data_IF_290398754476
#
_entry.id   IF_290398754476
#
_cell.length_a   1.000
_cell.length_b   1.000
_cell.length_c   1.000
_cell.angle_alpha   90.00
_cell.angle_beta   90.00
_cell.angle_gamma   90.00
#
_symmetry.space_group_name_H-M   'P 1'
#
loop_
_entity.id
_entity.type
_entity.pdbx_description
1 polymer ?
#
# COMPACT_ATOMS: atom_id res chain seq x y z
N UNK A 1 6.97 -8.01 3.09
CA UNK A 1 5.83 -7.00 2.84
C UNK A 1 5.00 -6.46 3.91
N UNK A 2 4.78 -6.73 4.98
CA UNK A 2 4.23 -6.08 6.23
C UNK A 2 5.06 -4.98 7.10
N UNK A 3 6.16 -5.54 7.03
CA UNK A 3 7.34 -4.80 7.71
C UNK A 3 7.65 -3.14 6.86
N UNK A 4 7.83 -3.74 5.26
CA UNK A 4 7.88 -3.09 4.37
C UNK A 4 6.27 -2.06 4.24
N UNK A 5 5.80 -1.73 4.73
CA UNK A 5 4.32 -1.77 4.55
C UNK A 5 3.75 -1.59 3.16
N UNK A 6 4.05 -2.91 2.19
CA UNK A 6 3.45 -3.13 1.34
C UNK A 6 4.78 -2.42 -0.12
N UNK A 7 5.49 -1.65 0.03
CA UNK A 7 6.10 -0.89 -0.71
C UNK A 7 7.47 -2.13 -0.73
N UNK A 8 7.05 -2.92 -1.52
CA UNK A 8 7.95 -3.85 -2.23
C UNK A 8 7.29 -4.79 -2.90
N UNK A 9 8.41 -4.73 -3.85
CA UNK A 9 8.11 -5.94 -5.28
C UNK A 9 7.55 -6.75 -4.59
N UNK A 10 6.39 -7.68 -5.49
CA UNK A 10 5.86 -9.01 -5.10
C UNK A 10 6.52 -10.08 -5.29
N UNK A 11 6.95 -9.66 -6.92
CA UNK A 11 7.96 -10.87 -7.39
C UNK A 11 9.43 -10.54 -6.33
N UNK A 12 9.84 -9.80 -5.67
CA UNK A 12 10.84 -9.91 -4.71
C UNK A 12 10.35 -10.58 -3.37
N UNK A 13 9.47 -10.26 -2.84
CA UNK A 13 8.95 -10.96 -2.08
C UNK A 13 8.48 -12.80 -2.25
N UNK A 14 8.46 -12.90 -3.08
CA UNK A 14 7.97 -14.23 -3.68
C UNK A 14 9.48 -15.09 -3.59
N UNK A 15 10.04 -14.47 -4.39
CA UNK A 15 11.75 -15.14 -4.52
C UNK A 15 12.29 -15.24 -3.29
N UNK A 16 12.25 -14.07 -2.21
CA UNK A 16 12.61 -14.46 -0.87
C UNK A 16 12.40 -15.64 -0.17
N UNK A 17 10.71 -15.72 -0.70
CA UNK A 17 10.02 -17.07 -0.01
C UNK A 17 10.61 -18.41 -0.87
N UNK A 18 11.21 -18.59 -1.74
CA UNK A 18 11.55 -19.38 -2.69
C UNK A 18 10.01 -19.79 -3.26
N UNK A 19 9.30 -19.21 -3.61
CA UNK A 19 7.79 -19.25 -4.59
C UNK A 19 7.96 -18.46 -5.54
N UNK A 20 7.74 -19.28 -7.09
CA UNK A 20 6.75 -18.72 -7.90
C UNK A 20 6.04 -17.92 -7.49
N UNK A 21 5.46 -16.54 -8.54
CA UNK A 21 4.54 -15.86 -8.01
C UNK A 21 3.00 -16.18 -8.38
N UNK A 22 2.93 -17.48 -9.10
CA UNK A 22 1.61 -18.13 -8.78
C UNK A 22 1.28 -19.20 -7.55
N UNK A 23 2.55 -19.66 -7.05
CA UNK A 23 2.59 -20.33 -5.63
C UNK A 23 2.22 -18.96 -4.68
N UNK A 24 2.89 -17.94 -4.56
CA UNK A 24 2.63 -17.32 -4.12
C UNK A 24 1.52 -16.16 -3.76
N UNK A 25 1.29 -16.25 -4.88
CA UNK A 25 -0.58 -15.91 -5.53
C UNK A 25 -1.34 -16.61 -5.00
N UNK A 26 -1.28 -18.07 -4.54
CA UNK A 26 -2.36 -18.98 -4.08
C UNK A 26 -2.09 -19.11 -2.73
N UNK A 27 -1.44 -18.55 -2.12
CA UNK A 27 -0.88 -18.74 -1.28
C UNK A 27 -1.27 -17.68 -0.33
N UNK A 28 -1.00 -16.74 -0.57
CA UNK A 28 -1.70 -15.45 -0.14
C UNK A 28 -3.07 -15.26 -0.62
N UNK A 29 -3.87 -15.58 -0.77
CA UNK A 29 -5.11 -15.54 -1.22
C UNK A 29 -5.57 -16.54 -0.39
N UNK A 30 -5.30 -17.94 0.05
CA UNK A 30 -6.06 -18.39 0.87
C UNK A 30 -5.52 -18.16 2.25
N UNK A 31 -4.17 -17.55 2.81
CA UNK A 31 -4.30 -16.94 3.99
C UNK A 31 -4.86 -15.62 4.27
N UNK A 32 -5.33 -14.48 3.42
CA UNK A 32 -5.80 -13.17 3.59
C UNK A 32 -7.16 -13.18 2.99
N UNK A 33 -7.49 -14.09 2.11
CA UNK A 33 -8.52 -13.83 1.27
C UNK A 33 -7.93 -13.00 0.25
N UNK A 34 -6.81 -12.42 -0.08
CA UNK A 34 -6.58 -10.97 -0.93
C UNK A 34 -5.69 -11.41 -2.27
N UNK A 35 -5.85 -11.05 -3.16
CA UNK A 35 -4.46 -10.82 -3.83
C UNK A 35 -3.21 -10.64 -3.51
N UNK A 36 -1.95 -10.75 -3.55
CA UNK A 36 -0.50 -10.34 -2.96
C UNK A 36 -0.58 -8.48 -3.26
N UNK A 37 -1.02 -8.12 -4.64
CA UNK A 37 -0.85 -6.96 -4.81
C UNK A 37 -1.55 -5.67 -4.02
N UNK A 38 -2.85 -6.76 -3.90
CA UNK A 38 -3.90 -6.08 -2.92
C UNK A 38 -4.14 -5.78 -2.00
N UNK A 39 -2.85 -6.30 -1.09
CA UNK A 39 -2.90 -6.39 0.10
C UNK A 39 -1.56 -5.53 0.61
N UNK A 40 -0.76 -5.55 -0.61
CA UNK A 40 0.32 -4.35 -0.69
C UNK A 40 -0.34 -2.64 -0.76
N UNK A 41 -1.30 -2.84 -1.34
CA UNK A 41 -2.02 -2.12 -1.92
C UNK A 41 -2.60 -1.38 0.10
N UNK A 42 -3.19 -2.14 0.07
CA UNK A 42 -4.03 -2.13 1.69
C UNK A 42 -2.82 -1.78 2.70
N UNK A 43 -1.87 -1.80 2.83
CA UNK A 43 -0.34 -1.96 3.29
C UNK A 43 -0.38 -0.49 3.42
N UNK A 44 0.05 -0.35 2.26
CA UNK A 44 0.21 1.39 1.76
C UNK A 44 -0.45 2.05 2.33
N UNK A 45 -1.41 1.84 1.54
CA UNK A 45 -2.90 3.16 2.17
C UNK A 45 -3.00 2.84 3.65
N UNK A 46 -2.51 1.69 4.59
CA UNK A 46 -2.63 2.04 6.30
C UNK A 46 -1.51 2.67 6.49
N UNK A 47 -1.20 2.44 6.20
CA UNK A 47 0.66 3.37 6.47
C UNK A 47 0.43 5.05 6.20
N UNK A 48 0.43 5.01 4.95
CA UNK A 48 -0.44 6.57 4.72
C UNK A 48 -2.11 7.24 5.26
N UNK A 49 -2.40 6.29 5.98
CA UNK A 49 -3.78 7.00 6.38
C UNK A 49 -2.76 7.32 7.83
N UNK A 50 -1.78 6.41 8.28
CA UNK A 50 -1.48 7.03 9.57
C UNK A 50 -0.69 8.62 9.07
N UNK A 51 0.19 8.30 8.49
CA UNK A 51 1.05 9.86 7.94
C UNK A 51 -0.14 10.75 8.38
N UNK A 52 -1.07 10.92 7.46
CA UNK A 52 -2.24 11.87 7.04
C UNK A 52 -2.17 12.29 8.55
N UNK A 53 -2.85 11.58 9.48
CA UNK A 53 -3.10 12.22 10.76
C UNK A 53 -2.05 13.03 11.53
N UNK A 54 -0.82 12.05 11.63
CA UNK A 54 0.30 13.05 11.72
C UNK A 54 1.16 14.02 11.45
N UNK A 55 0.23 14.63 9.89
CA UNK A 55 0.85 15.30 9.41
C UNK A 55 -0.16 15.94 8.67
N UNK A 56 -0.97 16.58 8.75
CA UNK A 56 -2.02 17.49 7.89
C UNK A 56 -1.29 18.44 6.87
N UNK A 57 -1.34 18.07 5.30
CA UNK A 57 -1.29 18.81 4.56
C UNK A 57 0.61 18.56 3.69
N UNK A 58 1.13 17.59 4.16
CA UNK A 58 2.39 17.10 3.69
C UNK A 58 2.24 15.84 2.30
N UNK A 59 1.13 16.01 1.64
CA UNK A 59 0.75 15.34 0.55
C UNK A 59 2.04 14.68 -0.45
N UNK A 60 3.53 15.50 -0.51
CA UNK A 60 3.72 15.84 -2.02
C UNK A 60 4.72 14.90 -1.36
N UNK A 61 5.71 14.92 -0.28
CA UNK A 61 6.62 14.09 0.17
C UNK A 61 5.84 12.86 0.81
N UNK A 62 4.93 13.09 1.94
CA UNK A 62 4.06 11.86 1.79
C UNK A 62 3.78 10.39 1.12
N UNK A 63 3.61 11.05 0.00
CA UNK A 63 3.41 9.88 -1.56
C UNK A 63 4.65 9.20 -1.89
N UNK A 64 5.82 9.92 -1.35
CA UNK A 64 7.10 9.35 -1.90
C UNK A 64 7.83 8.38 -0.62
N UNK A 65 7.26 8.64 0.47
CA UNK A 65 7.67 7.92 1.78
C UNK A 65 7.05 6.71 1.81
N UNK A 66 5.67 7.07 1.46
CA UNK A 66 4.87 5.74 1.61
C UNK A 66 4.67 4.79 0.13
N UNK A 67 5.49 5.07 -0.46
CA UNK A 67 5.72 4.12 -1.52
C UNK A 67 5.18 4.26 -2.96
N UNK A 68 4.55 5.37 -3.43
CA UNK A 68 3.73 6.23 -4.18
C UNK A 68 4.54 6.75 -5.01
N UNK A 69 4.19 6.48 -6.27
CA UNK A 69 4.92 7.20 -7.37
C UNK A 69 5.20 8.51 -7.38
N UNK A 70 3.92 9.19 -7.16
CA UNK A 70 3.55 10.21 -7.32
C UNK A 70 2.51 11.06 -5.95
N UNK A 71 2.58 12.28 -6.31
CA UNK A 71 0.82 12.70 -5.06
C UNK A 71 -0.54 12.65 -5.67
N UNK A 72 -0.61 12.41 -7.19
CA UNK A 72 -1.60 11.94 -7.61
C UNK A 72 -1.92 10.54 -7.67
N UNK A 73 -0.70 9.70 -7.83
CA UNK A 73 -1.33 8.44 -7.33
C UNK A 73 -1.62 8.00 -6.05
N UNK A 74 -0.69 8.87 -5.11
CA UNK A 74 -1.36 8.74 -3.94
C UNK A 74 -2.97 8.88 -3.27
N UNK A 75 -3.52 10.52 -4.05
CA UNK A 75 -4.54 10.59 -3.97
C UNK A 75 -5.56 9.82 -4.74
N UNK A 76 -5.38 9.20 -6.06
CA UNK A 76 -6.23 8.56 -6.17
C UNK A 76 -6.57 7.01 -5.50
N UNK A 77 -5.57 6.48 -5.06
CA UNK A 77 -5.87 5.21 -4.38
C UNK A 77 -5.85 5.90 -2.98
N UNK A 78 -5.73 6.23 -2.35
CA UNK A 78 -6.55 6.81 -0.88
C UNK A 78 -7.95 6.95 -1.37
N UNK A 79 -8.50 7.82 -2.50
CA UNK A 79 -9.90 8.00 -2.60
C UNK A 79 -10.55 6.25 -2.91
N UNK A 80 -10.05 6.20 -3.39
CA UNK A 80 -10.18 4.46 -4.54
C UNK A 80 -10.69 3.76 -2.67
N UNK A 81 -9.56 3.74 -2.12
CA UNK A 81 -9.90 2.87 -0.63
C UNK A 81 -10.56 3.24 1.00
N UNK A 82 -9.92 4.72 0.36
CA UNK A 82 -11.56 5.33 1.99
C UNK A 82 -12.63 6.02 1.32
N UNK A 83 -13.04 6.24 -0.01
CA UNK A 83 -13.96 7.14 -0.73
C UNK A 83 -13.64 8.72 -0.16
N UNK A 84 -12.63 8.95 0.28
CA UNK A 84 -12.08 9.98 0.67
C UNK A 84 -10.77 10.91 -0.23
N UNK A 85 -10.89 12.05 0.22
CA UNK A 85 -9.59 13.12 0.17
C UNK A 85 -8.63 13.05 1.31
N UNK A 86 -7.41 12.78 0.88
CA UNK A 86 -6.51 13.07 2.15
C UNK A 86 -6.28 14.25 3.30
N UNK A 87 -6.90 14.93 2.08
CA UNK A 87 -7.11 16.42 2.57
C UNK A 87 -8.72 16.16 3.71
N UNK A 88 -9.37 16.01 3.05
CA UNK A 88 -10.75 15.29 3.74
C UNK A 88 -10.66 14.61 4.76
N UNK A 89 -9.47 13.99 5.11
CA UNK A 89 -9.63 12.74 6.25
C UNK A 89 -8.58 13.14 7.01
N UNK A 90 -7.41 14.38 6.91
CA UNK A 90 -6.80 14.87 7.97
C UNK A 90 -7.59 16.17 8.90
N UNK A 91 -8.33 16.33 8.66
CA UNK A 91 -9.04 17.37 9.30
C UNK A 91 -10.46 16.78 9.99
#
# INVERSE_FOLDING_TARGET
MMERHGCVSIDEVADQCGLSARQFRRICLAQTGLAPKFLARVLRFRHALAQVHMHPCAFAHMALDCGYYDQAHFINEFRELSGRTPAAAGG
#
